data_IF_178659836801
#
_entry.id   IF_178659836801
#
_cell.length_a   1.000
_cell.length_b   1.000
_cell.length_c   1.000
_cell.angle_alpha   90.00
_cell.angle_beta   90.00
_cell.angle_gamma   90.00
#
_symmetry.space_group_name_H-M   'P 1'
#
loop_
_entity.id
_entity.type
_entity.pdbx_description
1 polymer ?
#
# COMPACT_ATOMS: atom_id res chain seq x y z
N UNK A 1 -10.67 -29.75 -68.04
CA UNK A 1 -11.88 -29.11 -67.23
C UNK A 1 -11.31 -29.39 -66.06
N UNK A 2 -11.21 -28.69 -64.54
CA UNK A 2 -11.77 -29.00 -62.97
C UNK A 2 -10.41 -29.69 -62.77
N UNK A 3 -10.09 -29.40 -61.04
CA UNK A 3 -10.09 -28.69 -60.14
C UNK A 3 -8.50 -28.74 -59.68
N UNK A 4 -8.86 -27.48 -58.83
CA UNK A 4 -8.52 -26.77 -57.38
C UNK A 4 -7.00 -27.32 -56.83
N UNK A 5 -6.29 -25.94 -56.40
CA UNK A 5 -5.03 -26.47 -55.39
C UNK A 5 -5.05 -26.63 -54.18
N UNK A 6 -4.61 -27.61 -53.22
CA UNK A 6 -4.37 -27.41 -51.47
C UNK A 6 -3.53 -27.16 -51.29
N UNK A 7 -3.16 -25.56 -51.12
CA UNK A 7 -1.69 -25.85 -49.76
C UNK A 7 -2.29 -25.99 -48.10
N UNK A 8 -1.55 -26.71 -47.89
CA UNK A 8 -1.61 -27.30 -46.53
C UNK A 8 -0.78 -26.15 -45.74
N UNK A 9 -1.66 -24.97 -45.43
CA UNK A 9 -1.01 -24.20 -44.08
C UNK A 9 -1.37 -24.88 -42.71
N UNK A 10 -0.06 -26.18 -42.20
CA UNK A 10 -0.44 -25.96 -40.81
C UNK A 10 0.21 -25.17 -39.61
N UNK A 11 -1.12 -24.65 -39.66
CA UNK A 11 -0.49 -23.20 -37.94
C UNK A 11 -0.33 -23.82 -36.66
N UNK A 12 0.94 -23.71 -36.42
CA UNK A 12 1.57 -24.30 -34.98
C UNK A 12 0.20 -23.17 -34.27
N UNK A 13 -0.47 -24.04 -33.37
CA UNK A 13 -0.99 -23.37 -32.23
C UNK A 13 -0.17 -23.44 -30.96
N UNK A 14 -0.09 -21.91 -31.15
CA UNK A 14 1.00 -21.67 -29.84
C UNK A 14 -0.09 -21.76 -28.88
N UNK A 15 0.32 -22.84 -27.69
CA UNK A 15 -0.16 -22.54 -26.49
C UNK A 15 -0.06 -21.22 -25.74
N UNK A 16 -1.14 -20.31 -25.44
CA UNK A 16 -0.85 -19.18 -25.16
C UNK A 16 -0.84 -19.12 -23.80
N UNK A 17 0.23 -19.98 -23.02
CA UNK A 17 0.70 -19.85 -22.06
C UNK A 17 0.95 -18.64 -21.19
N UNK A 18 -0.07 -17.58 -21.07
CA UNK A 18 0.10 -16.57 -20.35
C UNK A 18 -0.40 -16.84 -18.69
N UNK A 19 0.67 -17.02 -18.24
CA UNK A 19 0.99 -16.72 -16.88
C UNK A 19 -0.50 -15.71 -16.64
N UNK A 20 -1.58 -15.48 -15.96
CA UNK A 20 -2.29 -14.21 -15.59
C UNK A 20 -1.22 -13.38 -14.84
N UNK A 21 -1.31 -12.24 -15.16
CA UNK A 21 -0.52 -10.77 -15.13
C UNK A 21 -0.38 -10.73 -13.62
N UNK A 22 0.54 -10.99 -12.82
CA UNK A 22 -0.13 -10.49 -11.81
C UNK A 22 -0.61 -9.28 -10.96
N UNK A 23 -1.45 -9.23 -10.12
CA UNK A 23 -2.31 -8.49 -10.00
C UNK A 23 -1.32 -6.87 -9.07
N UNK A 24 -1.68 -6.04 -9.56
CA UNK A 24 -1.08 -4.57 -9.15
C UNK A 24 -2.54 -3.68 -8.85
N UNK A 25 -2.16 -2.59 -7.53
CA UNK A 25 -2.85 -1.60 -7.38
C UNK A 25 -2.78 -0.56 -8.22
N UNK A 26 -2.64 -0.37 -9.35
CA UNK A 26 -2.17 0.51 -10.52
C UNK A 26 -2.86 0.36 -11.48
N UNK A 27 -3.87 0.02 -12.02
CA UNK A 27 -4.58 -0.89 -13.00
C UNK A 27 -5.38 0.92 -13.81
N UNK A 28 -5.50 0.27 -14.72
CA UNK A 28 -5.71 2.09 -15.59
C UNK A 28 -7.64 1.95 -15.74
N UNK A 29 -7.62 0.96 -15.19
CA UNK A 29 -9.08 0.36 -15.31
C UNK A 29 -9.60 0.59 -14.36
N UNK A 30 -9.05 1.39 -13.08
CA UNK A 30 -9.43 1.50 -11.43
C UNK A 30 -9.32 2.65 -11.07
N UNK A 31 -8.45 3.59 -12.43
CA UNK A 31 -8.16 4.34 -11.65
C UNK A 31 -9.18 5.71 -11.78
N UNK A 32 -9.53 6.49 -10.73
CA UNK A 32 -10.59 7.04 -9.95
C UNK A 32 -10.33 8.49 -10.46
N UNK A 33 -9.56 9.03 -9.63
CA UNK A 33 -8.95 10.64 -9.70
C UNK A 33 -7.29 10.89 -9.55
N UNK A 34 -6.80 12.09 -9.29
CA UNK A 34 -6.02 12.38 -9.03
C UNK A 34 -5.88 12.72 -7.58
N UNK A 35 -4.81 12.06 -6.79
CA UNK A 35 -4.44 12.25 -5.28
C UNK A 35 -4.78 13.65 -4.97
N UNK A 36 -4.12 14.63 -5.64
CA UNK A 36 -4.20 16.06 -5.26
C UNK A 36 -5.64 16.66 -5.22
N UNK A 37 -6.54 15.63 -5.37
CA UNK A 37 -8.36 16.57 -5.26
C UNK A 37 -8.86 14.94 -3.58
N UNK A 38 -8.12 14.90 -2.73
CA UNK A 38 -8.10 14.32 -1.71
C UNK A 38 -7.55 15.27 -0.90
N UNK A 39 -8.03 15.83 -0.13
CA UNK A 39 -7.71 16.95 1.03
C UNK A 39 -6.89 16.16 1.78
N UNK A 40 -7.47 15.21 2.72
CA UNK A 40 -7.43 14.19 3.78
C UNK A 40 -5.73 13.47 3.20
N UNK A 41 -5.73 13.17 2.09
CA UNK A 41 -4.04 12.37 1.91
C UNK A 41 -3.29 13.52 1.51
N UNK A 42 -3.56 14.56 1.17
CA UNK A 42 -2.40 16.06 0.88
C UNK A 42 -2.17 16.11 2.34
N UNK A 43 -3.20 16.53 3.12
CA UNK A 43 -2.88 16.94 4.54
C UNK A 43 -1.60 15.98 5.49
N UNK A 44 -2.08 14.77 5.37
CA UNK A 44 -1.36 13.66 6.05
C UNK A 44 0.10 13.76 5.31
N UNK A 45 0.58 13.56 3.89
CA UNK A 45 1.42 14.01 3.12
C UNK A 45 2.62 15.05 3.80
N UNK A 46 1.63 16.42 3.88
CA UNK A 46 2.20 17.63 4.24
C UNK A 46 2.71 17.70 5.34
N UNK A 47 2.07 16.82 6.43
CA UNK A 47 2.04 16.46 8.58
C UNK A 47 3.48 15.50 8.30
N UNK A 48 3.13 14.65 7.70
CA UNK A 48 4.68 13.73 7.45
C UNK A 48 5.98 13.98 6.83
N UNK A 49 5.67 14.98 5.98
CA UNK A 49 6.86 16.02 5.01
C UNK A 49 7.40 16.70 5.67
N UNK A 50 6.33 17.72 6.74
CA UNK A 50 6.92 18.47 8.01
C UNK A 50 8.06 18.11 8.86
N UNK A 51 7.57 16.55 9.41
CA UNK A 51 8.32 16.21 10.43
C UNK A 51 9.30 15.59 10.03
N UNK A 52 9.61 14.79 9.40
CA UNK A 52 10.28 14.15 7.77
C UNK A 52 12.18 15.35 8.13
N UNK A 53 11.34 16.26 7.34
CA UNK A 53 12.07 17.80 7.72
C UNK A 53 12.93 17.81 9.31
N UNK A 54 12.26 17.93 10.01
CA UNK A 54 12.91 17.98 11.59
C UNK A 54 13.39 16.95 12.08
N UNK A 55 13.14 15.62 11.79
CA UNK A 55 14.07 14.36 11.64
C UNK A 55 15.22 14.37 10.99
N UNK A 56 15.67 14.97 9.88
CA UNK A 56 16.30 14.60 8.39
C UNK A 56 17.58 15.58 9.23
N UNK A 57 16.79 17.14 10.22
CA UNK A 57 17.49 17.68 11.00
C UNK A 57 18.39 17.65 12.54
N UNK A 58 18.14 16.38 12.60
CA UNK A 58 18.51 15.59 13.71
C UNK A 58 20.03 14.95 13.66
N UNK A 59 21.05 15.79 13.44
CA UNK A 59 22.06 15.29 12.53
C UNK A 59 23.27 15.91 13.78
N UNK A 60 24.53 15.28 13.67
CA UNK A 60 25.91 16.04 13.99
C UNK A 60 25.38 16.56 15.50
N UNK A 61 25.85 17.91 16.03
CA UNK A 61 26.05 18.66 17.08
C UNK A 61 24.24 18.81 17.64
N UNK A 62 23.61 18.45 16.55
CA UNK A 62 21.89 18.52 17.20
C UNK A 62 21.39 17.59 17.29
N UNK A 63 21.90 16.86 16.88
CA UNK A 63 21.82 15.19 17.38
C UNK A 63 20.93 15.20 18.81
N UNK A 64 21.78 15.45 20.18
CA UNK A 64 21.52 15.68 21.33
C UNK A 64 20.13 16.72 21.81
N UNK A 65 19.74 17.23 21.43
CA UNK A 65 18.91 18.07 21.95
C UNK A 65 17.40 17.22 20.97
N UNK A 66 17.47 16.62 19.93
CA UNK A 66 16.64 15.90 19.16
C UNK A 66 15.31 15.11 20.52
N UNK A 67 14.17 14.89 19.98
CA UNK A 67 13.54 13.23 20.54
C UNK A 67 13.92 12.54 20.49
N UNK A 68 14.46 11.26 21.76
CA UNK A 68 14.22 9.90 20.86
C UNK A 68 13.61 9.46 19.89
N UNK A 69 12.43 10.10 19.59
CA UNK A 69 11.72 9.35 17.84
C UNK A 69 12.67 9.70 16.98
N UNK A 70 12.83 11.36 17.00
CA UNK A 70 13.69 11.46 15.49
C UNK A 70 14.89 11.16 15.74
N UNK A 71 15.86 10.85 16.99
CA UNK A 71 16.64 10.25 16.62
C UNK A 71 17.15 8.62 16.06
N UNK A 72 15.97 8.22 16.50
CA UNK A 72 15.58 6.52 16.26
C UNK A 72 15.48 6.40 14.48
N UNK A 73 14.07 7.19 13.89
CA UNK A 73 13.77 8.05 12.75
C UNK A 73 15.28 7.93 11.83
N UNK A 74 16.08 8.99 12.11
CA UNK A 74 17.40 9.35 11.48
C UNK A 74 18.40 8.34 11.27
N UNK A 75 18.43 7.78 12.79
CA UNK A 75 19.54 6.23 12.33
C UNK A 75 19.00 5.38 11.65
N UNK A 76 17.58 5.23 11.54
CA UNK A 76 17.23 4.24 10.62
C UNK A 76 17.48 4.65 9.24
N UNK A 77 16.80 5.16 8.79
CA UNK A 77 17.40 6.65 7.47
C UNK A 77 18.81 6.19 6.81
N UNK A 78 19.52 6.84 7.74
CA UNK A 78 21.09 6.75 7.28
C UNK A 78 21.31 5.16 7.20
N UNK A 79 20.87 4.53 7.90
CA UNK A 79 21.42 3.05 7.78
C UNK A 79 20.86 2.30 6.85
N UNK A 80 19.69 2.70 5.98
CA UNK A 80 19.24 1.52 5.20
C UNK A 80 19.13 2.51 3.65
N UNK A 81 19.81 3.69 3.96
CA UNK A 81 20.22 4.43 2.49
C UNK A 81 21.27 3.83 1.26
N UNK A 82 21.99 2.85 2.49
CA UNK A 82 23.33 2.09 2.12
C UNK A 82 22.36 0.94 1.72
N UNK A 83 21.66 0.55 1.56
CA UNK A 83 21.10 -0.79 1.50
C UNK A 83 20.65 -1.47 -0.21
N UNK A 84 20.49 -2.65 -0.75
CA UNK A 84 19.49 -2.32 -1.68
C UNK A 84 17.88 -2.13 -1.23
N UNK A 85 17.44 -1.53 -2.68
CA UNK A 85 15.89 -1.51 -2.52
C UNK A 85 15.38 -2.24 -1.59
N UNK A 86 15.46 -3.61 -1.97
CA UNK A 86 14.15 -4.59 -1.46
C UNK A 86 14.66 -5.28 -0.11
N UNK A 87 16.05 -4.99 0.45
CA UNK A 87 16.71 -5.03 1.78
C UNK A 87 16.44 -3.73 2.28
N UNK A 88 16.14 -2.21 1.91
CA UNK A 88 15.43 -0.87 2.34
C UNK A 88 14.21 -1.37 2.34
N UNK A 89 13.27 -2.18 1.83
CA UNK A 89 11.98 -2.19 1.99
C UNK A 89 11.52 -3.03 3.35
N UNK A 90 12.37 -4.33 3.44
CA UNK A 90 12.53 -4.76 4.41
C UNK A 90 12.54 -4.46 5.62
N UNK A 91 13.88 -3.84 6.17
CA UNK A 91 14.08 -2.85 7.10
C UNK A 91 13.59 -2.05 7.93
N UNK A 92 12.68 -1.48 6.76
CA UNK A 92 11.84 -0.70 7.02
C UNK A 92 10.89 -1.18 7.94
N UNK A 93 9.62 -2.32 6.95
CA UNK A 93 8.74 -2.88 7.43
C UNK A 93 9.06 -3.36 8.95
N UNK A 94 10.04 -4.16 9.12
CA UNK A 94 10.35 -4.83 10.42
C UNK A 94 10.83 -3.52 11.37
N UNK A 95 11.30 -2.48 11.01
CA UNK A 95 11.65 -1.74 11.77
C UNK A 95 9.87 -1.25 12.52
N UNK A 96 9.36 -0.71 11.55
CA UNK A 96 7.46 -0.39 11.73
C UNK A 96 7.18 -1.17 12.58
N UNK A 97 7.41 -2.73 12.28
CA UNK A 97 6.61 -3.42 13.03
C UNK A 97 6.69 -3.58 14.55
N UNK A 98 8.00 -3.09 14.98
CA UNK A 98 8.43 -3.48 16.31
C UNK A 98 7.53 -2.40 17.38
N UNK A 99 6.44 -1.49 16.80
CA UNK A 99 5.63 -0.98 17.37
C UNK A 99 4.69 -1.75 18.37
N UNK A 100 3.77 -0.83 19.06
CA UNK A 100 3.07 -1.25 19.70
C UNK A 100 1.43 -1.30 18.79
N UNK A 101 0.88 -1.82 18.14
CA UNK A 101 -0.68 -2.24 17.33
C UNK A 101 -1.37 -1.80 18.34
N UNK A 102 -2.65 -0.62 18.27
CA UNK A 102 -3.25 0.24 19.83
C UNK A 102 -4.52 0.55 18.09
N UNK A 103 -5.60 -0.14 18.45
CA UNK A 103 -6.94 0.08 17.33
C UNK A 103 -7.79 1.17 18.64
N UNK A 104 -7.40 1.80 19.79
CA UNK A 104 -8.27 2.14 20.60
C UNK A 104 -8.63 4.09 20.13
N UNK A 105 -9.63 3.35 19.42
CA UNK A 105 -11.03 4.74 19.47
C UNK A 105 -11.31 5.95 20.60
N UNK A 106 -11.21 5.08 21.54
CA UNK A 106 -11.59 5.64 22.57
C UNK A 106 -10.62 6.75 23.03
N UNK A 107 -9.21 6.15 23.10
CA UNK A 107 -8.06 6.63 23.54
C UNK A 107 -7.79 7.86 22.64
N UNK A 108 -8.01 7.68 21.72
CA UNK A 108 -8.00 8.39 20.09
C UNK A 108 -8.83 9.74 20.47
N UNK A 109 -10.00 9.97 20.86
CA UNK A 109 -11.24 10.65 21.48
C UNK A 109 -10.36 11.57 22.51
N UNK A 110 -10.29 10.56 23.17
CA UNK A 110 -9.35 11.54 24.80
C UNK A 110 -8.21 12.41 24.22
N UNK A 111 -7.10 12.29 23.53
CA UNK A 111 -6.29 12.61 23.23
C UNK A 111 -6.93 13.91 22.02
N UNK A 112 -8.18 14.34 21.68
CA UNK A 112 -8.70 15.33 20.27
C UNK A 112 -8.51 14.69 19.43
N UNK A 113 -7.90 13.86 18.87
CA UNK A 113 -7.83 13.05 17.44
C UNK A 113 -9.27 12.60 16.78
N UNK A 114 -9.13 13.35 16.01
CA UNK A 114 -10.86 12.58 14.90
C UNK A 114 -10.31 11.00 15.02
N UNK A 115 -11.67 10.56 14.27
CA UNK A 115 -11.28 9.13 14.15
C UNK A 115 -10.99 8.55 12.70
N UNK A 116 -10.27 9.57 12.28
CA UNK A 116 -9.36 9.42 10.49
C UNK A 116 -8.07 10.09 11.01
N UNK A 117 -7.95 10.84 11.92
CA UNK A 117 -6.33 11.32 11.96
C UNK A 117 -5.46 11.08 11.97
N UNK A 118 -4.81 10.60 11.29
CA UNK A 118 -3.38 9.87 11.23
C UNK A 118 -2.10 10.02 12.56
N UNK A 119 -1.28 9.36 12.93
CA UNK A 119 -0.62 9.49 13.71
C UNK A 119 1.08 10.12 13.47
N UNK A 120 1.17 11.12 14.06
CA UNK A 120 2.57 11.96 13.22
C UNK A 120 4.04 10.15 13.36
N UNK A 121 5.01 10.17 12.67
CA UNK A 121 5.71 9.17 13.45
C UNK A 121 6.47 9.29 14.74
N UNK A 122 6.67 10.55 15.48
CA UNK A 122 6.77 10.59 16.62
C UNK A 122 5.87 9.74 17.35
N UNK A 123 4.84 10.03 17.46
CA UNK A 123 3.76 9.69 18.05
C UNK A 123 3.25 7.82 17.91
N UNK A 124 3.79 7.55 16.91
CA UNK A 124 3.87 5.99 16.56
C UNK A 124 5.23 5.41 17.17
N UNK A 125 6.18 5.90 17.26
CA UNK A 125 7.37 5.71 18.31
C UNK A 125 6.98 5.38 19.51
N UNK A 126 6.29 6.56 19.93
CA UNK A 126 6.04 6.75 21.35
C UNK A 126 4.59 6.00 22.21
N UNK A 127 3.62 5.87 21.14
CA UNK A 127 2.53 5.71 21.54
C UNK A 127 1.96 4.17 20.91
N UNK A 128 2.65 3.60 19.63
CA UNK A 128 1.70 2.71 19.05
C UNK A 128 0.85 3.41 18.04
N UNK A 129 0.03 2.85 17.33
CA UNK A 129 -1.07 3.17 16.30
C UNK A 129 -1.41 1.90 15.94
N UNK A 130 -2.90 1.91 15.15
CA UNK A 130 -3.95 1.27 14.30
C UNK A 130 -3.17 1.38 12.73
N UNK A 131 -4.00 0.21 12.19
CA UNK A 131 -3.64 -0.34 10.84
C UNK A 131 -2.92 1.03 9.67
N UNK A 132 -3.35 2.26 9.75
CA UNK A 132 -3.33 3.17 9.07
C UNK A 132 -2.12 4.09 9.02
N UNK A 133 -1.90 3.61 10.51
CA UNK A 133 -0.55 4.87 11.27
C UNK A 133 0.36 3.77 10.59
N UNK A 134 0.32 2.35 10.79
CA UNK A 134 1.57 2.09 9.94
C UNK A 134 1.79 2.20 8.80
N UNK A 135 0.88 1.75 8.66
CA UNK A 135 0.70 1.36 6.47
C UNK A 135 1.16 3.18 6.21
N UNK A 136 0.83 4.30 6.87
CA UNK A 136 1.76 5.50 6.77
C UNK A 136 3.27 5.46 6.64
N UNK A 137 3.25 5.37 7.86
CA UNK A 137 4.62 4.97 8.41
C UNK A 137 5.55 4.37 7.48
N UNK A 138 5.63 3.38 7.23
CA UNK A 138 6.17 2.42 5.86
C UNK A 138 6.06 3.03 4.56
N UNK A 139 5.12 3.88 4.06
CA UNK A 139 5.13 5.01 3.01
C UNK A 139 6.01 5.80 3.50
N UNK A 140 6.06 6.80 4.34
CA UNK A 140 6.45 7.63 3.68
C UNK A 140 8.30 7.57 4.29
N UNK A 141 8.33 6.08 5.20
CA UNK A 141 9.82 5.85 5.45
C UNK A 141 10.32 5.42 4.07
N UNK A 142 9.82 5.01 3.61
CA UNK A 142 10.14 4.30 2.10
C UNK A 142 10.16 5.07 1.13
N UNK A 143 9.54 6.17 0.78
CA UNK A 143 9.62 7.09 -0.02
C UNK A 143 10.97 8.18 0.71
N UNK A 144 10.87 8.55 2.02
CA UNK A 144 12.49 9.44 2.15
C UNK A 144 13.60 8.20 1.97
N UNK A 145 13.85 6.64 2.04
CA UNK A 145 14.47 5.80 1.68
C UNK A 145 14.81 5.53 -0.26
N UNK A 146 14.28 6.62 -0.60
CA UNK A 146 14.49 6.48 -2.14
C UNK A 146 13.24 5.95 -2.79
N UNK A 147 12.56 5.18 -2.47
CA UNK A 147 11.61 3.91 -3.08
C UNK A 147 10.84 4.78 -3.94
N UNK A 148 10.51 4.78 -5.21
CA UNK A 148 9.25 5.73 -5.74
C UNK A 148 8.12 5.39 -5.68
N UNK A 149 7.57 6.80 -5.31
CA UNK A 149 6.00 6.64 -5.36
C UNK A 149 4.86 5.95 -6.01
N UNK A 150 5.43 5.71 -7.22
CA UNK A 150 5.05 4.50 -8.08
C UNK A 150 4.94 3.30 -7.90
N UNK A 151 5.78 2.61 -6.89
CA UNK A 151 5.75 1.70 -6.30
C UNK A 151 5.12 1.35 -5.16
N UNK A 152 4.60 2.91 -4.27
CA UNK A 152 4.31 2.56 -2.80
C UNK A 152 2.66 2.54 -3.26
N UNK A 153 1.48 2.02 -2.61
CA UNK A 153 -0.13 2.50 -2.27
C UNK A 153 -0.12 2.08 -0.82
N UNK A 154 -0.60 3.24 -0.83
CA UNK A 154 -1.54 2.84 0.74
C UNK A 154 -2.75 1.96 0.09
N UNK A 155 -3.56 1.00 0.67
CA UNK A 155 -4.68 -0.06 0.18
C UNK A 155 -5.45 0.10 1.40
N UNK A 156 -6.93 0.37 1.35
CA UNK A 156 -7.56 0.25 2.19
C UNK A 156 -8.64 -1.26 1.84
N UNK A 157 -8.75 -1.99 2.16
CA UNK A 157 -9.71 -3.35 2.42
C UNK A 157 -10.31 -3.39 3.51
N UNK A 158 -11.94 -3.87 3.36
CA UNK A 158 -12.40 -4.48 4.22
C UNK A 158 -12.36 -6.04 4.68
N UNK A 159 -11.81 -5.93 5.90
CA UNK A 159 -11.44 -7.79 6.52
C UNK A 159 -12.50 -8.31 6.99
N UNK A 160 -13.33 -9.42 5.64
CA UNK A 160 -14.66 -9.98 6.11
C UNK A 160 -14.69 -11.21 7.03
N UNK A 161 -13.58 -11.48 8.04
CA UNK A 161 -14.03 -12.26 9.17
C UNK A 161 -14.03 -11.08 10.27
N UNK A 162 -13.09 -9.99 10.81
CA UNK A 162 -13.55 -9.07 11.54
C UNK A 162 -14.60 -8.13 11.23
N UNK A 163 -14.94 -7.90 10.35
CA UNK A 163 -15.91 -6.59 9.96
C UNK A 163 -15.51 -5.42 10.22
N UNK A 164 -14.16 -5.05 9.97
CA UNK A 164 -13.58 -4.22 9.98
C UNK A 164 -12.56 -3.74 9.14
N UNK A 165 -12.51 -2.37 9.06
CA UNK A 165 -11.85 -1.66 7.77
C UNK A 165 -10.42 -1.50 8.04
N UNK A 166 -9.11 -2.36 7.16
CA UNK A 166 -7.78 -2.29 7.36
C UNK A 166 -7.22 -1.47 6.24
N UNK A 167 -6.04 -1.35 6.48
CA UNK A 167 -5.30 -0.47 5.97
C UNK A 167 -4.00 -0.88 6.31
N UNK A 168 -3.18 -1.20 4.71
CA UNK A 168 -2.04 -2.11 4.09
C UNK A 168 -1.21 -1.29 3.54
N UNK A 169 0.31 -1.09 3.24
CA UNK A 169 0.90 -1.05 2.19
C UNK A 169 1.05 -2.02 0.94
N UNK A 170 1.02 -1.50 0.04
CA UNK A 170 1.28 -2.22 -1.28
C UNK A 170 2.32 -1.72 -1.09
N UNK A 171 3.48 -2.48 -2.11
CA UNK A 171 4.86 -2.26 -3.24
C UNK A 171 5.20 -3.33 -3.82
N UNK A 172 5.15 -2.56 -4.90
CA UNK A 172 4.84 -3.14 -6.40
C UNK A 172 6.56 -3.14 -6.46
N UNK A 173 6.28 -4.59 -7.39
CA UNK A 173 7.82 -4.94 -8.11
C UNK A 173 7.34 -6.00 -9.13
N UNK A 174 8.54 -6.26 -10.26
CA UNK A 174 8.09 -6.91 -11.22
C UNK A 174 7.47 -7.91 -11.38
N UNK A 175 7.43 -8.88 -10.08
CA UNK A 175 6.81 -10.01 -10.09
C UNK A 175 5.49 -9.94 -9.40
N UNK A 176 5.14 -8.44 -9.30
CA UNK A 176 3.48 -8.58 -8.35
C UNK A 176 3.47 -7.56 -7.50
N UNK A 177 2.26 -6.87 -6.51
CA UNK A 177 2.05 -6.37 -5.66
C UNK A 177 2.38 -7.35 -4.44
N UNK A 178 2.83 -6.60 -3.56
CA UNK A 178 3.52 -7.43 -1.98
C UNK A 178 2.76 -6.27 -1.10
N UNK A 179 1.74 -7.17 0.15
CA UNK A 179 0.97 -6.25 1.09
C UNK A 179 2.26 -6.31 2.24
N UNK A 180 1.65 -5.37 3.09
CA UNK A 180 2.77 -4.92 4.04
C UNK A 180 1.84 -5.05 5.82
N UNK A 181 2.04 -6.17 6.28
CA UNK A 181 0.96 -6.05 7.22
C UNK A 181 1.16 -5.24 8.65
N UNK A 182 0.28 -5.13 9.61
CA UNK A 182 0.92 -4.64 10.89
C UNK A 182 1.68 -5.59 11.73
N UNK A 183 1.37 -6.94 11.42
CA UNK A 183 2.55 -8.49 11.94
C UNK A 183 3.78 -8.28 11.45
N UNK A 184 4.13 -7.65 10.43
CA UNK A 184 5.50 -7.59 9.76
C UNK A 184 5.41 -8.74 8.51
N UNK A 185 4.18 -9.46 8.34
CA UNK A 185 4.59 -10.06 6.89
C UNK A 185 4.19 -9.26 5.89
N UNK A 186 4.70 -9.99 5.03
CA UNK A 186 4.97 -9.52 3.24
C UNK A 186 4.18 -10.00 2.85
N UNK A 187 3.23 -10.23 2.24
CA UNK A 187 2.54 -11.74 1.65
C UNK A 187 1.94 -11.02 -0.09
N UNK A 188 1.62 -11.84 -0.82
CA UNK A 188 1.31 -10.89 -2.39
C UNK A 188 -0.53 -11.09 -1.90
N UNK A 189 -0.89 -10.53 -2.96
CA UNK A 189 -2.21 -10.31 -2.77
C UNK A 189 -3.49 -11.38 -2.55
N UNK A 190 -2.57 -12.66 -3.71
CA UNK A 190 -3.41 -13.60 -3.75
C UNK A 190 -3.75 -14.40 -2.29
N UNK A 191 -2.34 -14.46 -1.74
CA UNK A 191 -2.37 -14.76 0.18
C UNK A 191 -3.26 -14.02 0.92
N UNK A 192 -3.94 -12.91 0.82
CA UNK A 192 -4.86 -12.00 0.96
C UNK A 192 -7.09 -12.32 0.87
N UNK A 193 -7.06 -13.56 0.49
CA UNK A 193 -8.43 -14.10 0.57
C UNK A 193 -9.28 -13.53 1.41
N UNK A 194 -9.64 -12.75 2.31
CA UNK A 194 -10.15 -12.40 3.53
C UNK A 194 -10.33 -10.81 3.40
N UNK A 195 -9.45 -10.24 2.54
CA UNK A 195 -9.52 -8.75 2.20
C UNK A 195 -10.43 -8.79 0.68
N UNK A 196 -11.10 -7.82 0.96
CA UNK A 196 -12.00 -7.19 0.05
C UNK A 196 -11.41 -5.50 -0.51
N UNK A 197 -10.30 -5.93 -1.25
CA UNK A 197 -9.84 -4.43 -1.37
C UNK A 197 -10.67 -3.01 -2.06
N UNK A 198 -10.77 -2.18 -1.41
CA UNK A 198 -11.73 -1.20 -1.49
C UNK A 198 -11.17 -0.04 -2.59
N UNK A 199 -9.76 1.07 -2.46
CA UNK A 199 -9.26 1.51 -2.79
C UNK A 199 -7.74 1.59 -2.75
N UNK A 200 -7.44 2.13 -2.93
CA UNK A 200 -5.52 2.65 -2.96
C UNK A 200 -5.15 4.18 -3.32
N UNK A 201 -4.33 4.35 -2.34
CA UNK A 201 -3.56 6.17 -2.69
C UNK A 201 -2.17 6.05 -2.60
N UNK A 202 -1.44 6.69 -3.58
CA UNK A 202 -0.28 7.60 -3.77
C UNK A 202 -0.11 8.92 -3.71
N UNK A 203 1.15 9.46 -4.26
CA UNK A 203 1.22 10.60 -4.44
C UNK A 203 0.73 11.17 -6.17
N UNK A 204 0.37 10.13 -7.04
CA UNK A 204 -0.27 10.62 -8.12
C UNK A 204 -1.73 10.56 -8.50
N UNK A 205 -2.23 9.47 -7.69
CA UNK A 205 -3.42 8.70 -8.16
C UNK A 205 -4.34 8.60 -7.19
N UNK A 206 -5.15 8.09 -7.00
CA UNK A 206 -6.82 7.17 -6.58
C UNK A 206 -7.13 6.39 -7.41
N UNK A 207 -7.31 5.01 -6.99
CA UNK A 207 -7.57 3.52 -7.72
C UNK A 207 -8.98 3.18 -7.04
N UNK A 208 -9.86 2.79 -7.57
CA UNK A 208 -10.88 2.25 -6.98
C UNK A 208 -11.15 0.76 -6.93
N UNK A 209 -10.83 0.20 -6.59
CA UNK A 209 -11.05 -1.75 -6.13
C UNK A 209 -12.10 -2.60 -6.22
N UNK A 210 -13.18 -1.58 -5.82
CA UNK A 210 -14.58 -1.74 -5.82
C UNK A 210 -14.94 -2.78 -6.94
N UNK A 211 -15.75 -3.69 -7.07
CA UNK A 211 -16.07 -4.08 -8.06
C UNK A 211 -17.40 -3.15 -8.89
N UNK A 212 -17.01 -2.80 -9.54
CA UNK A 212 -17.79 -1.39 -10.58
C UNK A 212 -18.94 -2.37 -10.45
N UNK A 213 -20.33 -1.34 -9.76
CA UNK A 213 -21.64 -1.38 -9.49
C UNK A 213 -22.37 -1.83 -10.88
N UNK A 214 -22.60 -3.29 -10.95
CA UNK A 214 -22.95 -4.30 -11.92
C UNK A 214 -22.12 -5.37 -12.58
N UNK A 215 -21.41 -5.94 -12.31
CA UNK A 215 -20.81 -7.18 -12.27
C UNK A 215 -21.54 -8.01 -11.81
N UNK A 216 -22.23 -7.94 -10.89
CA UNK A 216 -22.78 -9.12 -10.19
C UNK A 216 -24.46 -9.72 -10.74
N UNK A 217 -24.68 -8.82 -11.47
CA UNK A 217 -26.44 -9.02 -11.97
C UNK A 217 -26.02 -9.78 -13.46
N UNK A 218 -25.03 -10.18 -14.08
CA UNK A 218 -24.98 -10.91 -15.53
C UNK A 218 -25.20 -12.47 -14.80
N UNK A 219 -24.13 -13.06 -13.58
CA UNK A 219 -24.30 -14.40 -13.48
C UNK A 219 -25.71 -15.04 -12.96
N UNK A 220 -26.66 -14.19 -12.93
CA UNK A 220 -27.48 -15.13 -12.19
C UNK A 220 -28.80 -14.94 -13.53
N UNK A 221 -29.08 -14.43 -14.76
CA UNK A 221 -29.65 -14.74 -15.37
C UNK A 221 -29.64 -16.11 -16.59
N UNK A 222 -28.76 -16.86 -16.62
CA UNK A 222 -28.55 -18.08 -17.46
C UNK A 222 -29.23 -19.43 -16.84
N UNK A 223 -30.45 -19.54 -16.84
CA UNK A 223 -31.53 -20.51 -16.43
C UNK A 223 -33.13 -19.40 -17.07
N UNK A 224 -33.29 -19.92 -18.45
CA UNK A 224 -34.14 -20.10 -19.53
C UNK A 224 -33.83 -21.06 -20.23
N UNK A 225 -34.29 -22.48 -20.59
CA UNK A 225 -35.31 -22.76 -20.71
C UNK A 225 -35.61 -24.41 -20.15
N UNK A 226 -36.83 -24.64 -19.89
CA UNK A 226 -37.70 -26.17 -21.02
C UNK A 226 -38.65 -26.40 -19.35
#
# INVERSE_FOLDING_TARGET
>A
MHRQAALLLAAALAVNDSAAEPYRFDAAEDYLAPAAQWDTWQDARAAFTAELRLIESCNGAATSLCSSGFRAVNRLLLRVRDFAPDDRVRAINAWVNRRRYREDRAQRATEGKLPNEWRSLTDLIRRGGDCEDFAMAKYFLLREAGIPAARLRMVVAWDKPTHAYHALLAYDTEAGAWLFETDGSIKRRSQHAQYRFLYSVNEDGVWDHAPAEGATTARRNGRESS
#
